data_IF_092057016370
#
_entry.id   IF_092057016370
#
_cell.length_a   1.000
_cell.length_b   1.000
_cell.length_c   1.000
_cell.angle_alpha   90.00
_cell.angle_beta   90.00
_cell.angle_gamma   90.00
#
_symmetry.space_group_name_H-M   'P 1'
#
loop_
_entity.id
_entity.type
_entity.pdbx_description
1 polymer ?
#
# COMPACT_ATOMS: atom_id res chain seq x y z
N UNK A 1 -24.14 -2.27 -20.29
CA UNK A 1 -22.88 -1.76 -19.20
C UNK A 1 -22.43 -3.04 -18.93
N UNK A 2 -21.35 -3.57 -19.20
CA UNK A 2 -20.64 -4.75 -18.42
C UNK A 2 -19.72 -4.30 -17.00
N UNK A 3 -19.50 -4.91 -16.37
CA UNK A 3 -19.25 -4.70 -14.80
C UNK A 3 -18.04 -5.57 -15.07
N UNK A 4 -17.01 -5.11 -14.50
CA UNK A 4 -15.74 -6.03 -13.64
C UNK A 4 -16.23 -7.13 -12.28
N UNK A 5 -16.40 -6.46 -11.81
CA UNK A 5 -17.35 -6.12 -10.15
C UNK A 5 -18.45 -6.06 -9.87
N UNK A 6 -19.78 -6.15 -10.38
CA UNK A 6 -21.28 -5.29 -9.86
C UNK A 6 -21.30 -5.16 -8.64
N UNK A 7 -20.87 -5.98 -7.61
CA UNK A 7 -21.42 -5.61 -6.26
C UNK A 7 -20.50 -4.56 -5.63
N UNK A 8 -18.95 -4.44 -6.06
CA UNK A 8 -18.08 -3.48 -5.75
C UNK A 8 -18.70 -1.85 -6.54
N UNK A 9 -18.67 -2.26 -8.17
CA UNK A 9 -19.25 -1.06 -8.61
C UNK A 9 -20.66 -0.35 -8.89
N UNK A 10 -21.87 -1.15 -7.72
CA UNK A 10 -22.97 -0.39 -7.81
C UNK A 10 -22.90 -0.03 -6.36
N UNK A 11 -22.27 -0.57 -5.25
CA UNK A 11 -22.14 -0.50 -4.33
C UNK A 11 -22.57 0.99 -4.01
N UNK A 12 -23.22 1.27 -2.87
CA UNK A 12 -23.79 2.75 -2.25
C UNK A 12 -22.46 3.62 -1.70
N UNK A 13 -22.61 4.76 -2.01
CA UNK A 13 -21.60 5.71 -1.55
C UNK A 13 -20.98 5.50 0.50
N UNK A 14 -22.11 5.27 1.00
CA UNK A 14 -21.86 5.11 2.49
C UNK A 14 -20.96 3.66 2.87
N UNK A 15 -21.82 2.41 1.84
CA UNK A 15 -20.82 0.93 2.13
C UNK A 15 -19.58 1.28 1.65
N UNK A 16 -19.12 1.72 0.54
CA UNK A 16 -17.75 2.01 0.28
C UNK A 16 -16.88 2.80 1.34
N UNK A 17 -17.32 3.59 1.94
CA UNK A 17 -16.76 3.98 3.12
C UNK A 17 -16.47 3.49 4.07
N UNK A 18 -17.73 2.51 4.58
CA UNK A 18 -17.32 1.80 5.29
C UNK A 18 -16.28 0.74 5.16
N UNK A 19 -16.53 0.19 3.69
CA UNK A 19 -15.43 -0.95 3.29
C UNK A 19 -13.90 -0.37 3.28
N UNK A 20 -13.61 0.61 2.79
CA UNK A 20 -12.57 1.51 2.95
C UNK A 20 -11.78 1.54 4.11
N UNK A 21 -12.35 2.04 5.15
CA UNK A 21 -12.40 1.78 6.16
C UNK A 21 -11.33 0.63 7.07
N UNK A 22 -12.86 -0.55 6.63
CA UNK A 22 -12.13 -1.84 7.39
C UNK A 22 -11.00 -2.47 6.54
N UNK A 23 -10.72 -2.18 5.51
CA UNK A 23 -9.64 -2.82 4.58
C UNK A 23 -8.49 -1.97 4.97
N UNK A 24 -8.26 -0.62 5.44
CA UNK A 24 -7.51 0.25 6.13
C UNK A 24 -7.31 -0.10 7.73
N UNK A 25 -7.89 -0.70 8.03
CA UNK A 25 -7.84 -1.32 9.66
C UNK A 25 -6.97 -2.41 9.41
N UNK A 26 -7.60 -3.53 8.42
CA UNK A 26 -6.93 -4.62 8.12
C UNK A 26 -5.58 -4.43 7.96
N UNK A 27 -4.89 -2.95 6.66
CA UNK A 27 -3.63 -3.14 6.39
C UNK A 27 -2.74 -2.63 7.53
N UNK A 28 -3.41 -1.50 7.76
CA UNK A 28 -2.58 -0.48 8.98
C UNK A 28 -2.23 -2.42 10.20
N UNK A 29 -3.42 -3.24 11.00
CA UNK A 29 -2.47 -4.05 11.49
C UNK A 29 -1.66 -5.03 11.03
N UNK A 30 -1.78 -5.61 9.27
CA UNK A 30 -0.91 -5.92 9.12
C UNK A 30 0.33 -5.53 8.95
N UNK A 31 1.30 -4.07 8.65
CA UNK A 31 2.26 -3.16 8.11
C UNK A 31 2.79 -2.58 9.70
N UNK A 32 1.69 -2.51 10.85
CA UNK A 32 2.05 -1.43 11.94
C UNK A 32 3.31 -2.83 13.22
N UNK A 33 4.42 -2.12 12.89
CA UNK A 33 4.81 -3.47 14.14
C UNK A 33 6.01 -4.35 13.50
N UNK A 34 5.88 -4.38 12.20
CA UNK A 34 6.50 -5.09 10.87
C UNK A 34 6.92 -4.54 9.92
N UNK A 35 6.20 -4.11 8.96
CA UNK A 35 6.76 -2.62 8.06
C UNK A 35 8.26 -1.90 8.92
N UNK A 36 8.89 -1.66 8.78
CA UNK A 36 9.92 -0.52 9.55
C UNK A 36 9.70 0.36 9.06
N UNK A 37 9.75 0.83 7.47
CA UNK A 37 9.56 2.22 6.80
C UNK A 37 8.24 2.76 7.24
N UNK A 38 7.05 1.97 7.28
CA UNK A 38 5.69 2.70 7.68
C UNK A 38 5.74 2.96 9.15
N UNK A 39 5.89 2.22 9.65
CA UNK A 39 5.82 1.82 11.43
C UNK A 39 6.14 2.85 11.95
N UNK A 40 8.11 3.38 11.58
CA UNK A 40 8.53 4.45 12.11
C UNK A 40 7.85 6.03 11.57
N UNK A 41 7.35 5.87 10.22
CA UNK A 41 6.56 7.39 9.27
C UNK A 41 5.11 7.37 10.49
N UNK A 42 4.41 6.07 10.86
CA UNK A 42 3.19 6.34 11.12
C UNK A 42 3.51 6.88 12.78
N UNK A 43 4.53 6.65 13.25
CA UNK A 43 4.95 6.97 14.75
C UNK A 43 5.67 8.15 15.03
N UNK A 44 6.11 8.85 13.82
CA UNK A 44 6.44 10.00 13.84
C UNK A 44 5.23 11.31 13.41
N UNK A 45 4.04 10.38 12.50
CA UNK A 45 3.02 11.18 12.53
C UNK A 45 2.01 10.98 13.97
N UNK A 46 2.12 10.32 14.97
CA UNK A 46 1.09 9.82 15.75
C UNK A 46 -0.05 9.00 15.10
N UNK A 47 0.18 8.19 14.09
CA UNK A 47 -0.98 7.27 13.65
C UNK A 47 -0.94 6.29 14.42
N UNK A 48 -2.22 6.27 14.75
CA UNK A 48 -2.86 4.93 14.98
C UNK A 48 -3.48 3.81 15.28
N UNK A 49 -4.10 2.64 14.90
CA UNK A 49 -5.66 2.01 14.88
C UNK A 49 -6.70 2.98 15.45
N UNK A 50 -6.65 3.53 16.16
CA UNK A 50 -8.15 4.75 16.65
C UNK A 50 -7.74 6.16 16.08
N UNK A 51 -6.31 6.37 15.43
CA UNK A 51 -6.43 7.74 14.93
C UNK A 51 -7.67 8.01 13.28
N UNK A 52 -7.30 6.86 13.16
CA UNK A 52 -7.91 6.91 11.82
C UNK A 52 -9.65 6.02 11.84
N UNK A 53 -10.57 6.76 11.70
CA UNK A 53 -12.28 6.01 11.89
C UNK A 53 -12.96 6.42 10.87
N UNK A 54 -12.45 6.94 9.92
CA UNK A 54 -13.78 7.09 9.03
C UNK A 54 -12.41 7.64 7.61
N UNK A 55 -12.86 7.91 6.29
CA UNK A 55 -12.29 7.94 5.38
C UNK A 55 -11.69 9.43 5.52
N UNK A 56 -12.05 10.13 5.68
CA UNK A 56 -11.58 12.00 6.07
C UNK A 56 -10.38 11.50 6.83
N UNK A 57 -10.02 11.05 7.56
CA UNK A 57 -8.92 10.96 9.03
C UNK A 57 -8.16 10.26 7.75
N UNK A 58 -7.72 9.25 6.54
CA UNK A 58 -6.95 9.05 5.70
C UNK A 58 -6.13 9.97 5.57
N UNK A 59 -6.50 11.51 5.16
CA UNK A 59 -5.65 12.52 4.76
C UNK A 59 -4.84 12.85 6.04
N UNK A 60 -5.18 12.64 6.97
CA UNK A 60 -4.42 12.66 8.30
C UNK A 60 -2.48 12.00 8.11
N UNK A 61 -2.47 10.63 7.17
CA UNK A 61 -1.46 9.78 6.70
C UNK A 61 -0.52 10.43 6.08
N UNK A 62 0.84 10.73 6.30
CA UNK A 62 1.90 11.04 5.87
C UNK A 62 1.69 10.65 4.61
N UNK A 63 1.81 11.27 3.59
CA UNK A 63 2.12 10.63 2.10
C UNK A 63 3.85 10.49 1.88
N UNK A 64 4.12 9.38 1.27
CA UNK A 64 5.04 8.49 0.58
C UNK A 64 5.63 9.28 -0.68
N UNK A 65 6.85 9.62 -0.55
CA UNK A 65 7.31 10.11 -1.97
C UNK A 65 8.85 9.30 -2.49
N UNK A 66 8.99 8.81 -3.80
CA UNK A 66 10.52 7.99 -4.46
C UNK A 66 11.21 8.22 -3.90
N UNK A 67 11.49 9.38 -3.45
CA UNK A 67 13.26 10.01 -2.74
C UNK A 67 12.99 9.26 -1.38
N UNK A 68 12.14 9.25 -0.55
CA UNK A 68 12.09 8.76 0.83
C UNK A 68 12.36 6.95 0.59
N UNK A 69 11.79 6.35 -0.54
CA UNK A 69 11.54 4.89 -0.98
C UNK A 69 12.96 4.58 -1.14
N UNK A 70 13.69 5.35 -1.96
CA UNK A 70 15.56 5.21 -2.57
C UNK A 70 16.47 5.30 -1.15
N UNK A 71 15.81 6.30 -0.16
CA UNK A 71 16.76 6.70 0.62
C UNK A 71 16.95 5.26 1.51
N UNK A 72 15.56 4.80 2.05
CA UNK A 72 15.16 3.09 2.78
C UNK A 72 16.04 2.33 2.11
N UNK A 73 15.93 2.22 0.56
CA UNK A 73 16.59 1.52 -0.27
C UNK A 73 18.21 0.98 -0.18
N UNK A 74 18.83 2.58 -0.06
CA UNK A 74 20.47 3.07 0.21
C UNK A 74 20.27 2.25 1.74
N UNK A 75 20.07 2.53 2.18
CA UNK A 75 20.26 2.34 3.81
C UNK A 75 19.99 0.96 4.02
N UNK A 76 19.17 0.54 4.04
CA UNK A 76 18.96 -1.26 3.39
C UNK A 76 18.67 -2.05 2.31
N UNK A 77 19.88 -2.38 1.22
CA UNK A 77 20.28 -3.31 0.17
C UNK A 77 19.37 -4.89 0.43
N UNK A 78 19.05 -5.04 -0.41
CA UNK A 78 18.28 -4.55 -2.03
C UNK A 78 17.16 -3.57 -2.34
N UNK A 79 16.34 -4.20 -1.03
CA UNK A 79 14.89 -3.77 -0.91
C UNK A 79 14.41 -2.39 -0.15
N UNK A 80 14.90 -2.27 0.85
CA UNK A 80 14.67 -1.02 1.64
C UNK A 80 14.07 -1.69 2.94
N UNK A 81 13.76 -0.81 3.57
CA UNK A 81 12.86 -0.90 5.21
C UNK A 81 11.54 -1.07 4.48
N UNK A 82 11.02 -1.06 3.58
CA UNK A 82 9.73 -1.47 3.27
C UNK A 82 9.08 -2.69 2.78
N UNK A 83 9.58 -3.56 3.47
CA UNK A 83 8.78 -4.63 3.49
C UNK A 83 8.40 -4.94 4.70
N UNK A 84 7.40 -5.85 4.66
CA UNK A 84 6.54 -6.32 5.66
C UNK A 84 6.53 -7.89 6.09
N UNK A 85 7.04 -8.42 4.84
CA UNK A 85 6.86 -9.95 5.30
C UNK A 85 8.42 -10.26 4.88
N UNK A 86 9.05 -11.89 5.21
CA UNK A 86 10.10 -12.29 5.10
C UNK A 86 10.42 -12.06 3.20
N UNK A 87 11.93 -11.96 2.92
CA UNK A 87 11.67 -12.62 1.31
C UNK A 87 10.73 -13.46 0.61
N UNK A 88 10.85 -14.67 1.12
CA UNK A 88 10.63 -15.84 0.50
C UNK A 88 8.76 -15.94 0.59
N UNK A 89 8.32 -14.74 1.17
CA UNK A 89 6.99 -14.25 1.29
C UNK A 89 6.41 -13.78 -0.82
N UNK A 90 7.56 -12.94 -0.86
CA UNK A 90 7.12 -12.44 -2.30
C UNK A 90 7.54 -12.63 -3.34
N UNK A 91 6.66 -12.81 -4.24
CA UNK A 91 6.50 -13.92 -5.62
C UNK A 91 7.23 -12.80 -6.74
N UNK A 92 7.06 -11.28 -6.96
CA UNK A 92 7.27 -11.04 -8.01
C UNK A 92 8.29 -9.28 -7.64
N UNK A 93 9.33 -9.61 -8.41
CA UNK A 93 9.96 -8.30 -8.32
C UNK A 93 9.92 -7.37 -9.37
N UNK A 94 9.63 -6.00 -9.33
CA UNK A 94 9.89 -4.28 -10.14
C UNK A 94 10.85 -3.53 -9.84
N UNK A 95 11.20 -3.17 -10.79
CA UNK A 95 12.05 -1.83 -10.99
C UNK A 95 12.38 -0.88 -11.79
N UNK A 96 11.99 0.48 -11.50
CA UNK A 96 11.86 1.08 -12.60
C UNK A 96 12.96 1.47 -13.12
N UNK A 97 12.83 2.07 -14.10
CA UNK A 97 13.98 2.41 -15.25
C UNK A 97 15.23 3.43 -14.77
N UNK A 98 14.80 4.24 -13.26
CA UNK A 98 15.91 5.20 -12.96
C UNK A 98 16.16 6.17 -13.62
N UNK A 99 15.40 6.80 -15.05
CA UNK A 99 15.64 7.51 -16.18
C UNK A 99 16.56 8.56 -15.45
N UNK A 100 15.87 9.59 -14.03
CA UNK A 100 16.15 10.34 -13.62
C UNK A 100 17.04 10.34 -12.38
N UNK A 101 17.48 8.93 -11.89
CA UNK A 101 18.27 8.92 -10.58
C UNK A 101 18.18 7.34 -10.36
N UNK A 102 18.47 6.85 -9.57
CA UNK A 102 18.28 5.44 -8.93
C UNK A 102 17.48 4.86 -8.97
N UNK A 103 17.15 3.45 -9.52
CA UNK A 103 15.92 2.46 -9.73
C UNK A 103 15.29 2.44 -7.86
N UNK A 104 14.28 2.43 -8.22
CA UNK A 104 13.64 1.87 -7.28
C UNK A 104 13.01 0.63 -7.17
N UNK A 105 13.03 0.16 -6.40
CA UNK A 105 13.03 -1.57 -6.19
C UNK A 105 11.91 -2.17 -5.46
N UNK A 106 10.85 -2.96 -6.11
CA UNK A 106 9.52 -3.04 -5.47
C UNK A 106 9.39 -4.87 -5.22
N UNK A 107 8.79 -4.95 -4.54
CA UNK A 107 8.98 -6.30 -3.99
C UNK A 107 7.07 -6.25 -4.09
N UNK A 108 6.25 -7.54 -4.43
CA UNK A 108 5.31 -7.91 -4.57
C UNK A 108 4.99 -9.51 -4.00
N UNK A 109 3.70 -9.57 -3.24
CA UNK A 109 3.75 -11.15 -2.67
C UNK A 109 2.06 -11.29 -3.94
N UNK A 110 2.06 -12.66 -3.57
CA UNK A 110 0.56 -13.21 -4.46
C UNK A 110 -0.23 -12.49 -4.39
N UNK A 111 -0.99 -12.27 -3.40
CA UNK A 111 -2.17 -11.22 -2.69
C UNK A 111 -2.07 -9.83 -3.17
N UNK A 112 -0.42 -8.93 -2.94
CA UNK A 112 -0.85 -8.02 -3.27
C UNK A 112 -0.61 -7.46 -5.01
N UNK A 113 0.06 -8.61 -5.84
CA UNK A 113 0.39 -9.20 -7.20
C UNK A 113 -1.69 -8.98 -8.22
N UNK A 114 -2.53 -9.98 -7.38
CA UNK A 114 -3.59 -10.29 -7.41
C UNK A 114 -4.52 -8.78 -7.55
N UNK A 115 -4.20 -8.28 -6.57
CA UNK A 115 -5.07 -6.74 -6.19
C UNK A 115 -4.41 -5.73 -7.61
N UNK A 116 -3.12 -5.77 -7.85
CA UNK A 116 -2.99 -5.23 -9.23
C UNK A 116 -4.07 -5.32 -10.28
N UNK A 117 -4.11 -6.55 -10.70
CA UNK A 117 -4.53 -7.32 -11.71
C UNK A 117 -6.19 -6.74 -11.48
N UNK A 118 -7.23 -7.30 -9.93
CA UNK A 118 -7.98 -6.54 -10.45
C UNK A 118 -8.39 -5.05 -10.15
N UNK A 119 -7.38 -4.46 -9.74
CA UNK A 119 -7.52 -2.98 -10.16
C UNK A 119 -7.57 -2.61 -11.36
N UNK A 120 -6.68 -3.29 -12.41
CA UNK A 120 -6.61 -3.39 -14.09
C UNK A 120 -7.92 -3.72 -14.42
N UNK A 121 -8.59 -4.67 -13.93
CA UNK A 121 -9.82 -5.16 -14.23
C UNK A 121 -11.21 -3.69 -14.35
N UNK A 122 -11.03 -3.52 -13.34
CA UNK A 122 -11.95 -1.94 -13.27
C UNK A 122 -11.65 -0.72 -13.84
N UNK A 123 -10.32 -1.04 -14.48
CA UNK A 123 -10.11 0.67 -15.67
C UNK A 123 -10.22 0.32 -17.11
N UNK A 124 -10.09 -1.35 -17.25
CA UNK A 124 -10.59 -1.77 -18.71
C UNK A 124 -11.98 -2.57 -19.47
N UNK A 125 -12.58 -2.57 -17.84
CA UNK A 125 -13.95 -2.76 -18.77
C UNK A 125 -14.98 -1.69 -18.57
#
# INVERSE_FOLDING_TARGET
MKFFDHALETMPPKAIKELQIEKFHSLFKNIYGQNRFYTEKFDAARIDHKTIQNVNDIAQIPLTNKEELIKAQEEKPPFGSNATFPESAYSRFHQTSGTTGKPLRVLDTPESWEWWGRCGGFVLT
#
